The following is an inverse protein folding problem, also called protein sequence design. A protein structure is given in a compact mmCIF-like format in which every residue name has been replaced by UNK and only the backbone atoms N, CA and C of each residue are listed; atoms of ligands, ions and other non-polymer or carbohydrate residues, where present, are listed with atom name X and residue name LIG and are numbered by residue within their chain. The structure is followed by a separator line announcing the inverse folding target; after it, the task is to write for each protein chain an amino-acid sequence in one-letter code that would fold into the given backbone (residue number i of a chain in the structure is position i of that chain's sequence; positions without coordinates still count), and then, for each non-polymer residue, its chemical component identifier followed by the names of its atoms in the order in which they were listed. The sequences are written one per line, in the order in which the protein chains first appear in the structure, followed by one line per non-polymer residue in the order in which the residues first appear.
data_IF_023019848933
#
_entry.id   IF_023019848933
#
_cell.length_a   1.000
_cell.length_b   1.000
_cell.length_c   1.000
_cell.angle_alpha   90.00
_cell.angle_beta   90.00
_cell.angle_gamma   90.00
#
_symmetry.space_group_name_H-M   'P 1'
#
loop_
_entity.id
_entity.type
_entity.pdbx_description
1 polymer ?
#
# COMPACT_ATOMS: atom_id res chain seq x y z
N UNK A 1 -3.69 25.41 18.67
CA UNK A 1 -2.44 25.25 17.43
C UNK A 1 -1.88 23.77 18.14
N UNK A 2 -1.30 22.58 16.87
CA UNK A 2 -0.66 21.87 16.62
C UNK A 2 0.82 21.90 16.78
N UNK A 3 1.35 20.86 17.78
CA UNK A 3 2.76 20.99 17.58
C UNK A 3 3.96 19.53 17.37
N UNK A 4 4.81 19.55 16.54
CA UNK A 4 4.80 17.80 15.77
C UNK A 4 6.07 18.21 15.84
N UNK A 5 7.26 16.90 15.98
CA UNK A 5 8.23 17.06 16.07
C UNK A 5 8.59 16.18 14.83
N UNK A 6 9.72 16.60 14.48
CA UNK A 6 10.39 15.46 12.91
C UNK A 6 12.19 15.51 12.71
N UNK A 7 12.23 14.62 12.05
CA UNK A 7 13.71 14.83 11.70
C UNK A 7 13.91 15.53 10.28
N UNK A 8 14.94 16.70 10.89
CA UNK A 8 15.16 17.65 9.48
C UNK A 8 16.27 17.39 8.62
N UNK A 9 16.76 15.70 8.65
CA UNK A 9 17.53 14.95 7.72
C UNK A 9 17.65 15.33 6.54
N UNK A 10 18.32 15.87 5.47
CA UNK A 10 17.46 15.61 3.81
C UNK A 10 17.82 14.43 3.37
N UNK A 11 16.94 13.64 2.86
CA UNK A 11 16.91 12.75 1.79
C UNK A 11 18.64 12.04 0.87
N UNK A 12 18.83 10.93 1.30
CA UNK A 12 20.36 11.25 0.31
C UNK A 12 20.19 9.81 -0.48
N UNK A 13 20.81 9.62 -1.97
CA UNK A 13 21.17 8.25 -2.30
C UNK A 13 22.14 7.68 -1.83
N UNK A 14 22.25 6.17 -2.00
CA UNK A 14 23.58 5.65 -0.96
C UNK A 14 23.91 4.09 -2.15
N UNK A 15 24.99 3.78 -2.00
CA UNK A 15 25.33 2.68 -2.56
C UNK A 15 26.11 3.01 -3.66
N UNK A 16 26.69 1.91 -4.40
CA UNK A 16 27.66 2.17 -6.00
C UNK A 16 27.24 2.47 -6.97
N UNK A 17 25.60 2.77 -6.93
CA UNK A 17 24.69 2.96 -8.23
C UNK A 17 23.99 4.35 -7.48
N UNK A 18 23.90 4.59 -6.60
CA UNK A 18 23.07 5.17 -5.98
C UNK A 18 21.28 5.12 -6.00
N UNK A 19 21.80 3.77 -5.57
CA UNK A 19 20.35 2.29 -5.87
C UNK A 19 19.41 2.50 -4.63
N UNK A 20 20.18 2.92 -3.70
CA UNK A 20 19.24 3.09 -2.13
C UNK A 20 18.90 4.52 -1.80
N UNK A 21 17.68 4.57 -1.40
CA UNK A 21 17.09 5.91 -1.01
C UNK A 21 17.44 5.64 0.84
N UNK A 22 17.84 6.83 1.51
CA UNK A 22 18.17 6.72 2.87
C UNK A 22 16.99 8.14 3.21
N UNK A 23 16.03 8.33 3.89
CA UNK A 23 15.62 9.15 4.60
C UNK A 23 14.53 8.77 5.69
N UNK A 24 13.84 10.21 6.29
CA UNK A 24 12.89 10.24 7.59
C UNK A 24 11.30 9.77 6.44
N UNK A 25 10.63 9.13 7.09
CA UNK A 25 9.07 8.88 6.58
C UNK A 25 9.57 8.34 5.02
N UNK A 26 10.28 7.24 4.70
CA UNK A 26 9.41 6.41 3.83
C UNK A 26 8.07 6.22 3.87
N UNK A 27 7.71 5.46 4.95
CA UNK A 27 7.08 4.84 5.45
C UNK A 27 6.05 6.30 5.83
N UNK A 28 5.18 6.40 5.19
CA UNK A 28 4.49 6.39 3.83
C UNK A 28 4.73 7.13 3.12
N UNK A 29 5.14 8.37 2.89
CA UNK A 29 5.48 9.32 2.07
C UNK A 29 6.04 8.70 0.99
N UNK A 30 6.55 7.44 0.46
CA UNK A 30 7.15 6.75 -0.60
C UNK A 30 5.71 6.41 -1.60
N UNK A 31 4.99 5.94 -0.83
CA UNK A 31 3.39 5.25 -1.21
C UNK A 31 2.70 6.41 -1.96
N UNK A 32 2.53 7.38 -1.25
CA UNK A 32 1.47 8.58 -1.30
C UNK A 32 2.33 9.10 -2.30
N UNK A 33 3.59 9.24 -2.38
CA UNK A 33 4.13 9.93 -3.80
C UNK A 33 3.91 9.00 -5.40
N UNK A 34 4.07 7.70 -5.34
CA UNK A 34 3.72 6.99 -6.10
C UNK A 34 1.86 6.46 -6.31
N UNK A 35 1.41 6.72 -5.72
CA UNK A 35 -0.25 6.52 -5.58
C UNK A 35 -0.49 8.05 -6.65
N UNK A 36 0.14 9.26 -6.11
CA UNK A 36 -0.24 10.51 -6.68
C UNK A 36 0.32 10.43 -8.14
N UNK A 37 1.54 10.11 -8.47
CA UNK A 37 2.65 10.01 -9.81
C UNK A 37 1.45 8.75 -10.48
N UNK A 38 1.00 7.82 -9.91
CA UNK A 38 0.57 6.82 -10.77
C UNK A 38 -1.19 7.07 -10.83
N UNK A 39 -1.88 7.99 -10.77
CA UNK A 39 -3.33 8.58 -11.15
C UNK A 39 -3.46 9.59 -12.08
N UNK A 40 -2.16 10.54 -12.09
CA UNK A 40 -2.04 10.97 -13.04
C UNK A 40 -1.45 10.23 -14.69
N UNK A 41 -0.82 9.17 -14.57
CA UNK A 41 -0.57 8.38 -15.82
C UNK A 41 -1.40 7.28 -15.76
N UNK A 42 -2.30 6.98 -15.22
CA UNK A 42 -3.13 6.14 -15.02
C UNK A 42 -4.51 6.48 -15.99
N UNK A 43 -4.76 6.12 -17.64
CA UNK A 43 -5.84 6.31 -18.43
C UNK A 43 -6.74 5.50 -18.05
N UNK A 44 -8.37 5.15 -17.63
CA UNK A 44 -8.74 4.06 -17.85
C UNK A 44 -10.05 4.92 -19.03
N UNK A 45 -10.49 3.46 -19.61
CA UNK A 45 -11.69 3.53 -19.93
C UNK A 45 -13.37 3.87 -19.32
N UNK A 46 -13.23 3.30 -18.47
CA UNK A 46 -14.60 2.98 -17.61
C UNK A 46 -14.38 3.66 -16.25
N UNK A 47 -15.49 3.93 -14.94
CA UNK A 47 -15.08 3.81 -14.14
C UNK A 47 -14.28 5.03 -13.32
N UNK A 48 -14.01 4.99 -11.85
CA UNK A 48 -13.63 5.70 -11.36
C UNK A 48 -12.08 5.52 -10.70
N UNK A 49 -11.46 6.23 -10.50
CA UNK A 49 -9.69 5.98 -9.88
C UNK A 49 -9.78 7.18 -8.46
N UNK A 50 -9.59 6.78 -7.29
CA UNK A 50 -9.53 7.25 -6.27
C UNK A 50 -8.42 6.88 -5.53
N UNK A 51 -7.84 7.99 -4.84
CA UNK A 51 -6.78 7.81 -3.79
C UNK A 51 -7.24 8.60 -2.49
N UNK A 52 -6.96 7.53 -1.67
CA UNK A 52 -7.40 8.21 0.03
C UNK A 52 -6.47 7.84 1.13
N UNK A 53 -5.61 9.00 1.45
CA UNK A 53 -4.63 9.46 2.04
C UNK A 53 -5.04 9.80 3.11
N UNK A 54 -4.87 9.00 4.15
CA UNK A 54 -5.59 9.07 5.53
C UNK A 54 -4.50 9.40 6.58
N UNK A 55 -5.09 10.25 7.89
CA UNK A 55 -4.37 10.05 9.17
C UNK A 55 -4.35 9.29 9.89
N UNK A 56 -3.41 9.46 10.62
CA UNK A 56 -3.83 8.73 12.48
C UNK A 56 -3.11 7.16 12.21
N UNK A 57 -2.30 6.62 11.02
CA UNK A 57 -2.78 5.18 10.30
C UNK A 57 -1.58 4.55 11.71
N UNK A 58 -0.28 5.32 11.97
CA UNK A 58 0.71 4.89 13.36
C UNK A 58 -0.05 4.87 14.80
N UNK A 59 -1.24 5.00 14.77
CA UNK A 59 -1.40 5.30 16.26
C UNK A 59 -3.16 4.63 16.09
N UNK A 60 -3.04 3.51 15.16
CA UNK A 60 -4.32 2.68 14.79
C UNK A 60 -5.92 3.28 14.20
N UNK A 61 -5.78 4.12 13.42
CA UNK A 61 -6.69 4.75 12.47
C UNK A 61 -7.82 4.88 12.90
N UNK A 62 -8.14 4.80 14.22
CA UNK A 62 -9.87 5.47 15.37
C UNK A 62 -9.83 6.51 15.31
N UNK A 63 -9.42 7.42 14.35
CA UNK A 63 -10.06 9.10 14.24
C UNK A 63 -11.09 9.09 13.07
N UNK A 64 -11.43 10.55 13.17
CA UNK A 64 -12.31 11.05 12.06
C UNK A 64 -11.92 11.03 11.22
N UNK A 65 -10.53 11.02 10.65
CA UNK A 65 -9.87 11.54 9.77
C UNK A 65 -8.80 10.30 9.13
N UNK A 66 -9.27 9.14 10.19
CA UNK A 66 -8.17 7.72 10.00
C UNK A 66 -9.02 6.76 9.16
N UNK A 67 -8.96 5.97 8.87
CA UNK A 67 -8.81 4.90 7.80
C UNK A 67 -10.29 3.57 7.88
N UNK A 68 -10.09 3.55 9.61
CA UNK A 68 -11.34 2.95 10.47
C UNK A 68 -12.27 4.25 10.63
N UNK A 69 -13.18 4.48 9.87
CA UNK A 69 -13.98 6.20 10.27
C UNK A 69 -15.06 5.70 9.12
N UNK A 70 -15.75 6.40 9.35
CA UNK A 70 -17.17 6.34 8.58
C UNK A 70 -17.13 7.49 7.04
N UNK A 71 -15.62 8.06 7.26
CA UNK A 71 -15.32 8.79 5.96
C UNK A 71 -15.18 8.98 4.69
N UNK A 72 -14.44 7.54 4.58
CA UNK A 72 -14.48 7.52 3.28
C UNK A 72 -15.50 6.69 2.47
N UNK A 73 -16.10 5.90 3.29
CA UNK A 73 -17.39 5.40 2.82
C UNK A 73 -19.06 6.15 2.40
N UNK A 74 -18.49 7.54 3.34
CA UNK A 74 -19.98 8.66 2.93
C UNK A 74 -19.47 9.65 2.23
N UNK A 75 -17.82 9.63 1.68
CA UNK A 75 -17.37 10.21 0.22
C UNK A 75 -17.86 9.55 -0.95
N UNK A 76 -17.48 8.26 -0.52
CA UNK A 76 -18.18 7.48 -1.68
C UNK A 76 -19.93 7.60 -2.22
N UNK A 77 -20.36 7.28 -1.09
CA UNK A 77 -21.66 7.59 -1.35
C UNK A 77 -22.29 9.01 -1.94
N UNK A 78 -21.79 9.97 -1.68
CA UNK A 78 -21.73 11.07 -2.05
C UNK A 78 -21.60 11.74 -3.55
N UNK A 79 -20.12 11.00 -3.89
CA UNK A 79 -20.16 11.35 -5.45
C UNK A 79 -21.05 10.39 -5.97
N UNK A 80 -21.26 8.94 -5.79
CA UNK A 80 -21.74 8.26 -6.59
C UNK A 80 -23.23 8.34 -6.59
N UNK A 81 -23.76 9.15 -5.53
CA UNK A 81 -25.20 9.88 -5.16
C UNK A 81 -25.24 11.42 -6.47
N UNK A 82 -23.70 12.03 -6.47
CA UNK A 82 -23.84 13.07 -6.82
C UNK A 82 -23.66 12.75 -8.72
N UNK A 83 -23.25 11.53 -9.30
CA UNK A 83 -23.63 10.88 -10.56
C UNK A 83 -25.11 10.53 -10.76
N UNK A 84 -25.46 10.77 -9.76
CA UNK A 84 -27.12 10.03 -10.44
C UNK A 84 -27.84 8.89 -9.78
N UNK A 85 -26.09 7.84 -9.67
CA UNK A 85 -26.64 6.42 -8.91
C UNK A 85 -27.99 6.50 -7.79
N UNK A 86 -28.59 5.11 -8.16
CA UNK A 86 -29.20 4.94 -6.47
C UNK A 86 -28.88 4.08 -5.81
N UNK A 87 -29.37 3.63 -4.63
CA UNK A 87 -28.41 3.24 -3.55
C UNK A 87 -28.23 1.57 -4.04
N UNK A 88 -29.09 1.07 -4.74
CA UNK A 88 -28.65 -0.16 -5.39
C UNK A 88 -27.80 -0.16 -6.50
N UNK A 89 -27.35 0.66 -6.93
CA UNK A 89 -26.39 0.88 -8.00
C UNK A 89 -25.32 1.38 -7.15
N UNK A 90 -25.06 2.00 -6.22
CA UNK A 90 -24.08 1.94 -5.43
C UNK A 90 -23.81 1.09 -4.54
N UNK A 91 -24.08 0.09 -4.07
CA UNK A 91 -24.23 -0.95 -3.60
C UNK A 91 -23.58 -2.21 -4.29
N UNK A 92 -24.01 -2.47 -5.54
CA UNK A 92 -23.63 -3.15 -6.73
C UNK A 92 -21.87 -2.42 -7.59
N UNK A 93 -21.50 -1.49 -7.18
CA UNK A 93 -20.57 -0.57 -7.87
C UNK A 93 -19.60 -0.88 -7.08
N UNK A 94 -19.86 -0.44 -5.39
CA UNK A 94 -18.87 -1.29 -4.61
C UNK A 94 -18.45 -2.96 -4.20
N UNK A 95 -19.97 -2.71 -4.30
CA UNK A 95 -19.10 -4.61 -4.91
C UNK A 95 -18.15 -5.08 -5.63
N UNK A 96 -18.54 -4.39 -6.93
CA UNK A 96 -17.69 -4.54 -8.11
C UNK A 96 -16.45 -4.53 -7.96
N UNK A 97 -16.33 -2.98 -7.46
CA UNK A 97 -14.56 -2.69 -7.30
C UNK A 97 -13.76 -2.89 -6.20
N UNK A 98 -12.35 -2.22 -6.44
CA UNK A 98 -11.08 -2.83 -6.17
C UNK A 98 -10.49 -2.05 -5.42
N UNK A 99 -9.69 -2.27 -4.20
CA UNK A 99 -8.99 -1.27 -3.63
C UNK A 99 -7.51 -1.85 -3.69
N UNK A 100 -6.23 -0.81 -3.12
CA UNK A 100 -4.99 -1.34 -2.99
C UNK A 100 -4.53 -0.75 -1.73
N UNK A 101 -4.27 -0.97 -0.48
CA UNK A 101 -3.88 -0.71 0.58
C UNK A 101 -2.56 -0.47 0.74
N UNK A 102 -1.75 0.31 0.04
CA UNK A 102 0.01 0.57 -0.12
C UNK A 102 0.59 1.26 0.78
N UNK A 103 1.25 0.68 1.87
CA UNK A 103 2.29 0.62 2.81
C UNK A 103 3.53 0.42 2.99
N UNK A 104 4.52 0.82 3.81
CA UNK A 104 5.35 0.29 3.91
C UNK A 104 5.45 -1.50 4.17
N UNK A 105 6.50 -2.22 3.76
CA UNK A 105 6.58 -3.69 4.09
C UNK A 105 7.79 -3.69 4.82
N UNK A 106 8.36 -4.37 5.68
CA UNK A 106 9.48 -5.39 6.55
C UNK A 106 10.07 -5.63 5.17
N UNK A 107 11.62 -5.72 4.85
CA UNK A 107 12.88 -6.24 4.12
C UNK A 107 12.75 -7.10 5.28
N UNK A 108 13.64 -8.38 4.67
CA UNK A 108 14.67 -9.27 5.44
C UNK A 108 15.68 -8.92 5.80
N UNK A 109 15.88 -8.65 6.96
CA UNK A 109 17.48 -7.90 7.42
C UNK A 109 18.34 -8.32 7.29
N UNK A 110 19.75 -8.28 7.03
CA UNK A 110 20.56 -9.60 6.87
C UNK A 110 20.89 -10.10 7.78
N UNK A 111 21.35 -9.25 9.13
CA UNK A 111 21.51 -10.00 10.37
C UNK A 111 20.46 -10.28 11.13
N UNK A 112 19.25 -10.59 10.68
CA UNK A 112 18.14 -10.47 11.55
C UNK A 112 17.00 -11.57 10.82
N UNK A 113 17.47 -12.53 9.90
CA UNK A 113 16.51 -13.16 9.16
C UNK A 113 15.93 -14.56 9.74
N UNK A 114 16.22 -14.29 11.48
CA UNK A 114 15.34 -15.31 12.37
C UNK A 114 13.83 -14.04 12.26
N UNK A 115 13.93 -13.43 12.18
CA UNK A 115 12.28 -12.25 12.19
C UNK A 115 12.01 -12.18 11.39
N UNK A 116 12.03 -12.93 9.55
CA UNK A 116 11.43 -13.45 8.61
C UNK A 116 10.78 -14.66 8.52
N UNK A 117 9.78 -14.87 7.86
CA UNK A 117 9.08 -16.27 7.61
C UNK A 117 10.45 -16.76 6.58
N UNK A 118 10.46 -18.32 6.99
CA UNK A 118 11.75 -19.06 6.52
C UNK A 118 11.60 -19.00 5.01
N UNK A 119 10.63 -19.12 4.27
CA UNK A 119 10.32 -19.58 2.89
C UNK A 119 9.45 -18.48 2.50
N UNK A 120 9.47 -17.57 2.50
CA UNK A 120 8.04 -16.16 2.06
C UNK A 120 8.82 -14.73 2.72
N UNK A 121 9.47 -14.28 1.93
CA UNK A 121 10.76 -13.15 2.37
C UNK A 121 10.87 -12.21 1.18
N UNK A 122 10.82 -10.80 1.80
CA UNK A 122 10.85 -9.42 0.73
C UNK A 122 12.07 -9.20 0.79
N UNK A 123 12.83 -8.61 -0.76
CA UNK A 123 13.97 -8.10 -0.28
C UNK A 123 14.11 -6.47 -0.83
N UNK A 124 15.09 -6.05 -0.30
CA UNK A 124 14.74 -4.94 -1.44
C UNK A 124 15.58 -5.01 -2.67
N UNK A 125 15.37 -4.23 -3.70
CA UNK A 125 15.39 -4.55 -5.19
C UNK A 125 14.96 -5.31 -5.39
N UNK A 126 14.01 -5.97 -5.48
CA UNK A 126 13.60 -6.99 -6.04
C UNK A 126 11.78 -6.68 -6.49
N UNK A 127 11.48 -5.77 -6.45
CA UNK A 127 10.27 -5.04 -6.43
C UNK A 127 9.07 -5.05 -5.53
N UNK A 128 7.79 -4.45 -5.66
CA UNK A 128 6.88 -4.22 -4.97
C UNK A 128 6.40 -5.26 -4.07
N UNK A 129 6.40 -5.26 -2.58
CA UNK A 129 5.89 -6.94 -1.74
C UNK A 129 4.55 -6.75 -1.84
N UNK A 130 3.47 -7.67 -2.13
CA UNK A 130 2.53 -8.03 -1.88
C UNK A 130 2.29 -8.93 0.16
N UNK A 131 1.68 -8.32 1.09
CA UNK A 131 1.65 -8.62 2.21
C UNK A 131 0.53 -9.57 2.38
N UNK A 132 0.99 -10.90 2.64
CA UNK A 132 -0.21 -11.55 3.03
C UNK A 132 -0.29 -12.48 4.36
N UNK A 133 -1.61 -12.33 4.75
CA UNK A 133 -1.76 -13.19 6.41
C UNK A 133 -2.62 -14.21 6.55
N UNK A 134 -2.30 -15.37 7.12
CA UNK A 134 -3.72 -16.05 7.10
C UNK A 134 -4.32 -15.73 8.84
N UNK A 135 -3.83 -14.53 9.32
CA UNK A 135 -5.03 -14.36 10.08
C UNK A 135 -6.12 -13.08 9.84
N UNK A 136 -5.84 -12.69 8.86
CA UNK A 136 -6.07 -11.78 8.08
C UNK A 136 -5.95 -9.94 8.63
N UNK A 137 -4.38 -9.88 8.96
CA UNK A 137 -4.10 -8.78 8.96
C UNK A 137 -3.65 -8.20 8.38
N UNK A 138 -3.85 -8.37 7.20
CA UNK A 138 -3.58 -7.87 5.98
C UNK A 138 -4.64 -8.19 4.67
N UNK A 139 -4.78 -7.50 3.98
CA UNK A 139 -6.77 -7.48 3.53
C UNK A 139 -6.70 -8.55 2.24
N UNK A 140 -5.24 -8.94 1.83
CA UNK A 140 -4.51 -9.81 0.55
C UNK A 140 -5.77 -11.09 0.31
N UNK A 141 -6.60 -10.67 -0.72
CA UNK A 141 -7.74 -11.98 -0.94
C UNK A 141 -6.97 -12.72 -2.12
N UNK A 142 -7.43 -13.91 -2.59
CA UNK A 142 -7.11 -14.48 -3.87
C UNK A 142 -6.80 -13.75 -5.15
N UNK A 143 -8.26 -12.93 -5.11
CA UNK A 143 -8.88 -12.72 -6.65
C UNK A 143 -8.25 -11.50 -6.71
N UNK A 144 -7.47 -10.31 -5.77
CA UNK A 144 -6.78 -9.57 -5.86
C UNK A 144 -5.68 -9.32 -6.40
N UNK A 145 -5.04 -10.89 -5.40
CA UNK A 145 -3.53 -11.22 -5.72
C UNK A 145 -3.06 -11.59 -7.39
N UNK A 146 -4.29 -12.52 -7.61
CA UNK A 146 -4.11 -12.75 -8.61
C UNK A 146 -4.29 -11.46 -9.80
N UNK A 147 -4.67 -10.53 -9.76
CA UNK A 147 -4.92 -10.00 -10.93
C UNK A 147 -3.19 -9.12 -10.56
N UNK A 148 -2.90 -8.55 -9.96
CA UNK A 148 -1.27 -8.13 -9.60
C UNK A 148 -0.59 -8.91 -10.08
N UNK A 149 -0.84 -10.19 -9.97
CA UNK A 149 0.18 -11.44 -10.65
C UNK A 149 0.21 -10.98 -11.63
N UNK A 150 -1.26 -11.01 -12.22
CA UNK A 150 -1.39 -11.24 -13.66
C UNK A 150 -0.75 -9.36 -14.67
N UNK A 151 -0.92 -8.71 -13.81
CA UNK A 151 -0.51 -7.21 -14.25
C UNK A 151 0.86 -7.05 -14.52
N UNK A 152 1.59 -7.90 -13.13
CA UNK A 152 3.20 -7.88 -13.16
C UNK A 152 3.74 -9.13 -14.06
N UNK A 153 3.09 -10.08 -14.61
CA UNK A 153 3.30 -10.85 -15.65
C UNK A 153 3.03 -9.68 -17.10
N UNK A 154 2.31 -9.41 -17.21
CA UNK A 154 2.10 -8.75 -18.79
C UNK A 154 2.62 -7.48 -18.68
N UNK A 155 3.42 -6.84 -17.80
CA UNK A 155 3.93 -5.44 -18.07
C UNK A 155 5.71 -5.69 -17.28
N UNK A 156 5.90 -7.04 -17.18
CA UNK A 156 7.46 -7.33 -16.86
C UNK A 156 7.37 -6.48 -15.58
N UNK A 157 6.86 -6.67 -14.57
CA UNK A 157 6.94 -5.37 -13.13
C UNK A 157 7.52 -6.54 -11.82
N UNK A 158 8.07 -6.38 -11.02
CA UNK A 158 8.96 -7.19 -10.33
C UNK A 158 8.12 -7.35 -9.14
N UNK A 159 7.22 -8.36 -9.08
CA UNK A 159 6.53 -8.54 -7.37
C UNK A 159 7.42 -9.57 -6.85
N UNK A 160 7.25 -9.34 -5.46
CA UNK A 160 7.20 -10.36 -4.73
C UNK A 160 6.07 -10.46 -3.06
N UNK A 161 6.43 -11.21 -2.40
CA UNK A 161 5.40 -11.77 -1.67
C UNK A 161 5.97 -12.28 -0.09
N UNK A 162 5.71 -11.52 1.09
CA UNK A 162 5.84 -11.55 2.23
C UNK A 162 4.73 -12.27 3.19
N UNK A 163 4.98 -13.39 4.15
CA UNK A 163 4.52 -13.94 5.28
C UNK A 163 5.07 -13.18 6.36
N UNK A 164 4.44 -12.61 7.75
CA UNK A 164 4.87 -12.58 8.93
C UNK A 164 5.31 -13.88 9.34
N UNK A 165 6.03 -14.18 9.76
CA UNK A 165 6.40 -15.08 11.20
C UNK A 165 5.50 -15.47 12.04
N UNK A 166 4.92 -16.32 12.26
CA UNK A 166 3.98 -16.92 12.79
C UNK A 166 4.28 -16.66 14.56
N UNK A 167 5.46 -16.78 14.82
CA UNK A 167 5.75 -16.49 16.14
C UNK A 167 6.22 -14.72 16.59
N UNK A 168 6.25 -14.10 15.92
CA UNK A 168 6.63 -12.85 15.71
C UNK A 168 5.01 -11.82 15.70
N UNK A 169 3.98 -11.32 16.41
CA UNK A 169 3.34 -10.26 16.43
C UNK A 169 3.70 -9.14 15.49
N UNK A 170 2.95 -9.44 14.34
CA UNK A 170 3.22 -8.39 13.46
C UNK A 170 2.24 -7.27 13.66
N UNK A 171 2.51 -6.36 12.77
CA UNK A 171 1.03 -4.97 12.50
C UNK A 171 -0.32 -5.50 11.76
N UNK A 172 -0.81 -4.48 11.57
CA UNK A 172 -1.64 -4.34 10.68
C UNK A 172 -1.84 -2.91 9.58
N UNK A 173 -2.59 -3.09 8.81
CA UNK A 173 -2.45 -1.79 7.74
C UNK A 173 -3.64 -1.41 7.45
N UNK A 174 -4.02 -0.26 6.75
CA UNK A 174 -5.03 -0.03 6.74
C UNK A 174 -6.44 -0.84 5.72
N UNK A 175 -5.63 -1.94 5.00
CA UNK A 175 -6.19 -2.77 4.43
C UNK A 175 -7.69 -3.67 5.01
N UNK A 176 -7.19 -4.07 5.97
CA UNK A 176 -9.03 -4.56 6.80
C UNK A 176 -9.55 -3.47 7.40
N UNK A 177 -9.06 -2.62 7.78
CA UNK A 177 -9.83 -1.29 8.09
C UNK A 177 -10.73 -1.15 6.58
N UNK A 178 -10.33 -0.65 6.12
CA UNK A 178 -11.20 -0.43 4.49
C UNK A 178 -11.97 -1.86 4.39
N UNK A 179 -11.82 -2.87 4.23
CA UNK A 179 -12.18 -4.20 3.51
C UNK A 179 -13.87 -4.15 4.88
N UNK A 180 -13.39 -3.72 5.97
CA UNK A 180 -14.58 -3.70 7.08
C UNK A 180 -15.50 -2.70 6.96
N UNK A 181 -15.37 -1.67 6.14
CA UNK A 181 -16.11 -1.10 6.07
C UNK A 181 -17.05 -0.36 4.70
N UNK A 182 -16.33 -1.80 3.61
CA UNK A 182 -16.60 -1.50 1.84
C UNK A 182 -16.55 -2.88 1.74
N UNK A 183 -17.40 -3.53 0.79
CA UNK A 183 -17.56 -4.41 0.09
C UNK A 183 -16.77 -4.88 -1.11
N UNK A 184 -15.53 -4.12 -0.80
CA UNK A 184 -14.99 -4.04 -2.22
C UNK A 184 -13.49 -5.61 -1.91
N UNK A 185 -12.84 -6.01 -3.11
CA UNK A 185 -12.05 -7.19 -3.14
C UNK A 185 -10.87 -6.08 -2.76
N UNK A 186 -9.82 -6.37 -1.88
CA UNK A 186 -8.51 -5.45 -1.28
C UNK A 186 -7.16 -6.31 -1.73
N UNK A 187 -6.08 -5.89 -1.61
CA UNK A 187 -5.00 -6.17 -1.51
C UNK A 187 -3.62 -5.63 -0.77
N UNK A 188 -3.23 -5.63 0.28
CA UNK A 188 -1.79 -4.46 0.19
C UNK A 188 -0.81 -5.02 0.39
N UNK A 189 -0.26 -3.98 -0.33
CA UNK A 189 1.15 -3.85 -0.73
C UNK A 189 2.15 -2.77 -0.44
N UNK A 190 3.79 -3.07 -0.68
CA UNK A 190 4.33 -2.19 0.04
C UNK A 190 5.91 -2.35 -0.95
N UNK A 191 6.24 -0.98 -0.62
CA UNK A 191 7.65 -1.07 -0.98
C UNK A 191 8.80 -1.82 0.43
N UNK A 192 9.25 -3.35 0.29
CA UNK A 192 10.32 -3.26 1.28
C UNK A 192 11.28 -2.69 1.62
N UNK A 193 11.22 -2.04 2.60
CA UNK A 193 12.09 -1.22 3.34
C UNK A 193 12.60 -1.76 4.89
N UNK A 194 13.66 -1.43 5.18
CA UNK A 194 15.04 -1.20 6.30
C UNK A 194 14.67 -0.44 7.31
N UNK A 195 14.96 -0.74 8.82
CA UNK A 195 14.68 0.79 9.73
C UNK A 195 13.36 1.07 9.47
N UNK A 196 12.28 0.58 9.02
CA UNK A 196 10.94 1.19 9.33
C UNK A 196 10.76 2.07 10.74
N UNK A 197 10.28 3.08 10.53
CA UNK A 197 9.42 4.06 11.90
C UNK A 197 10.99 4.36 12.63
N UNK A 198 12.36 4.45 11.93
CA UNK A 198 13.40 5.29 12.57
C UNK A 198 13.60 6.50 12.07
N UNK A 199 14.76 7.07 12.43
CA UNK A 199 15.22 8.39 12.52
C UNK A 199 15.65 8.72 10.97
N UNK A 200 15.92 7.71 10.14
CA UNK A 200 16.14 7.06 8.65
C UNK A 200 16.06 5.87 8.05
N UNK A 201 14.83 5.72 7.04
CA UNK A 201 14.56 4.41 6.89
C UNK A 201 15.24 4.35 5.66
N UNK A 202 15.08 2.77 5.21
CA UNK A 202 15.89 2.95 3.58
C UNK A 202 15.35 1.89 3.02
N UNK A 203 14.99 2.32 1.25
CA UNK A 203 14.25 1.39 0.58
C UNK A 203 15.09 1.29 -1.03
N UNK A 204 15.29 0.49 -1.65
CA UNK A 204 15.75 0.82 -2.56
C UNK A 204 14.62 1.30 -4.11
N UNK A 205 15.35 1.65 -4.94
CA UNK A 205 14.47 2.80 -5.45
C UNK A 205 13.83 1.96 -6.76
N UNK A 206 14.35 0.77 -7.18
CA UNK A 206 13.56 0.12 -8.06
C UNK A 206 12.67 -0.82 -7.94
N UNK A 207 12.49 -0.79 -6.59
CA UNK A 207 11.14 -1.13 -5.82
C UNK A 207 9.80 -0.08 -5.44
N UNK A 208 10.37 1.27 -5.53
CA UNK A 208 9.46 2.30 -5.68
C UNK A 208 9.20 2.37 -7.52
N UNK A 209 10.22 2.31 -8.34
CA UNK A 209 9.59 2.43 -9.49
C UNK A 209 8.24 1.08 -9.97
N UNK A 210 8.63 0.18 -9.24
CA UNK A 210 8.10 -1.21 -9.39
C UNK A 210 6.55 -0.92 -8.92
N UNK A 211 6.20 -0.26 -7.53
CA UNK A 211 5.32 0.01 -7.03
C UNK A 211 4.22 1.68 -8.46
N UNK A 212 5.24 2.05 -8.61
CA UNK A 212 4.89 2.98 -9.48
C UNK A 212 3.97 2.42 -11.09
N UNK A 213 4.75 1.35 -11.40
CA UNK A 213 4.29 0.92 -12.45
C UNK A 213 3.45 -0.15 -12.38
N UNK A 214 3.06 -0.86 -11.19
CA UNK A 214 2.53 -1.50 -10.86
C UNK A 214 0.71 -0.72 -10.35
N UNK A 215 0.82 0.20 -10.02
CA UNK A 215 -0.22 1.10 -9.36
C UNK A 215 -0.75 1.64 -10.91
N UNK A 216 0.38 2.22 -11.54
CA UNK A 216 -0.24 2.88 -13.09
C UNK A 216 -1.29 1.88 -13.69
N UNK A 217 -0.66 0.77 -13.64
CA UNK A 217 -1.35 -0.36 -14.93
C UNK A 217 -2.45 -0.99 -13.71
N UNK A 218 -2.19 -1.00 -12.72
CA UNK A 218 -4.32 -1.60 -12.28
C UNK A 218 -4.97 -0.05 -12.41
N UNK A 219 -4.55 1.02 -12.38
CA UNK A 219 -5.17 2.30 -12.51
C UNK A 219 -6.09 2.21 -14.26
N UNK A 220 -4.76 1.27 -14.99
CA UNK A 220 -5.16 1.82 -16.41
C UNK A 220 -6.59 0.16 -16.90
N UNK A 221 -6.64 -0.69 -15.88
CA UNK A 221 -7.34 -1.49 -15.81
C UNK A 221 -9.02 -1.93 -15.59
#
# INVERSE_FOLDING_TARGET
YDLNLYNYDQPQLCGVKEEILCSPRIDNLASVSALLESLTDGERESGINLIGLFNHEEVGSFTKSGADSALLPGILERILSGMGCSKEQIDISLAQSYYLSVDGAHAAHPNYTDRCDMTTRAYMGQGVTVKVSGTQKYASDCKMYAILKGLSEKYDILLQEINDRNTIRGGTTLGPMIGSHLPMAGCDLGIPMLAMHSARETMAMADYVSLCQLVTAFFAE
#
